data_IF_478613597609
#
_entry.id   IF_478613597609
#
_cell.length_a   1.000
_cell.length_b   1.000
_cell.length_c   1.000
_cell.angle_alpha   90.00
_cell.angle_beta   90.00
_cell.angle_gamma   90.00
#
_symmetry.space_group_name_H-M   'P 1'
#
loop_
_entity.id
_entity.type
_entity.pdbx_description
1 polymer ?
#
# COMPACT_ATOMS: atom_id res chain seq x y z
N UNK A 1 -37.37 19.41 29.70
CA UNK A 1 -37.93 19.91 28.37
C UNK A 1 -36.41 20.30 27.70
N UNK A 2 -35.49 21.34 28.45
CA UNK A 2 -34.67 22.19 27.91
C UNK A 2 -32.93 20.85 27.51
N UNK A 3 -32.80 19.68 28.54
CA UNK A 3 -32.48 18.55 28.01
C UNK A 3 -32.52 17.75 26.71
N UNK A 4 -33.99 17.72 26.61
CA UNK A 4 -34.35 16.92 25.22
C UNK A 4 -34.34 17.73 23.81
N UNK A 5 -34.17 19.04 24.08
CA UNK A 5 -33.99 20.40 22.94
C UNK A 5 -32.42 20.17 22.43
N UNK A 6 -31.35 19.74 23.84
CA UNK A 6 -30.08 19.48 23.27
C UNK A 6 -29.52 18.26 22.38
N UNK A 7 -30.44 17.27 22.78
CA UNK A 7 -30.52 15.53 22.52
C UNK A 7 -30.97 15.91 21.13
N UNK A 8 -32.14 16.66 20.78
CA UNK A 8 -32.70 16.84 19.88
C UNK A 8 -31.83 17.72 18.54
N UNK A 9 -31.07 18.55 18.95
CA UNK A 9 -30.18 19.69 17.80
C UNK A 9 -29.07 18.86 17.94
N UNK A 10 -28.48 17.98 18.74
CA UNK A 10 -27.22 17.23 18.55
C UNK A 10 -27.68 16.23 17.79
N UNK A 11 -28.80 15.67 17.46
CA UNK A 11 -28.99 14.30 16.59
C UNK A 11 -29.56 15.14 15.14
N UNK A 12 -30.58 16.09 15.25
CA UNK A 12 -30.52 16.68 13.89
C UNK A 12 -28.78 17.69 13.44
N UNK A 13 -28.34 17.88 14.33
CA UNK A 13 -27.14 18.46 13.48
C UNK A 13 -25.99 17.29 12.34
N UNK A 14 -26.28 15.87 13.21
CA UNK A 14 -25.70 14.27 13.03
C UNK A 14 -26.93 13.90 11.56
N UNK A 15 -28.07 14.57 12.03
CA UNK A 15 -28.61 13.57 10.67
C UNK A 15 -28.96 14.87 9.16
N UNK A 16 -28.60 15.90 9.20
CA UNK A 16 -28.03 16.69 8.18
C UNK A 16 -26.68 17.16 7.71
N UNK A 17 -25.73 16.71 8.28
CA UNK A 17 -24.52 16.58 8.02
C UNK A 17 -23.95 15.42 6.66
N UNK A 18 -24.81 15.10 5.66
CA UNK A 18 -24.19 14.62 4.56
C UNK A 18 -22.45 14.96 4.48
N UNK A 19 -21.40 14.19 4.82
CA UNK A 19 -20.25 14.07 4.63
C UNK A 19 -19.82 14.50 3.47
N UNK A 20 -18.29 15.25 3.21
CA UNK A 20 -18.07 15.59 2.04
C UNK A 20 -17.70 14.39 1.19
N UNK A 21 -17.75 13.31 1.89
CA UNK A 21 -17.06 11.93 0.98
C UNK A 21 -18.70 11.09 0.48
N UNK A 22 -19.80 10.84 0.77
CA UNK A 22 -21.07 10.81 0.55
C UNK A 22 -21.46 11.90 -0.48
N UNK A 23 -21.28 13.28 -0.72
CA UNK A 23 -21.37 14.24 -1.95
C UNK A 23 -20.55 13.75 -2.65
N UNK A 24 -19.45 13.67 -2.63
CA UNK A 24 -18.66 13.28 -3.64
C UNK A 24 -18.72 12.05 -4.38
N UNK A 25 -19.61 11.18 -3.59
CA UNK A 25 -19.98 9.18 -4.32
C UNK A 25 -21.36 10.15 -4.96
N UNK A 26 -21.86 11.23 -4.44
CA UNK A 26 -23.30 11.27 -5.13
C UNK A 26 -22.70 12.26 -6.69
N UNK A 27 -21.49 13.19 -6.41
CA UNK A 27 -21.53 13.92 -7.82
C UNK A 27 -20.87 12.96 -8.90
N UNK A 28 -19.78 11.97 -8.20
CA UNK A 28 -19.42 10.53 -9.32
C UNK A 28 -20.46 9.92 -9.66
N UNK A 29 -21.71 9.53 -9.06
CA UNK A 29 -22.86 8.67 -9.38
C UNK A 29 -23.67 9.74 -10.75
N UNK A 30 -23.48 11.10 -10.45
CA UNK A 30 -23.80 12.33 -11.40
C UNK A 30 -22.99 12.42 -12.70
N UNK A 31 -21.98 11.56 -12.85
CA UNK A 31 -20.85 11.94 -13.74
C UNK A 31 -20.16 12.80 -13.85
N UNK A 32 -20.55 13.95 -12.23
CA UNK A 32 -19.87 15.08 -12.28
C UNK A 32 -18.49 15.05 -11.18
N UNK A 33 -17.51 14.26 -12.41
CA UNK A 33 -15.79 13.80 -12.07
C UNK A 33 -15.53 14.65 -11.37
N UNK A 34 -14.72 15.94 -12.38
CA UNK A 34 -14.03 17.20 -11.76
C UNK A 34 -14.51 17.78 -10.09
N UNK A 35 -16.06 17.51 -10.06
CA UNK A 35 -16.33 18.76 -8.89
C UNK A 35 -16.27 17.30 -7.82
N UNK A 36 -16.24 16.19 -8.27
CA UNK A 36 -16.62 15.41 -7.23
C UNK A 36 -14.63 14.86 -6.83
N UNK A 37 -13.76 15.15 -7.64
CA UNK A 37 -12.08 15.40 -7.06
C UNK A 37 -12.13 16.42 -6.41
N UNK A 38 -12.61 17.39 -6.33
CA UNK A 38 -12.35 18.78 -5.28
C UNK A 38 -12.90 18.33 -4.04
N UNK A 39 -13.99 17.86 -3.89
CA UNK A 39 -14.82 16.75 -2.47
C UNK A 39 -13.49 16.00 -2.37
N UNK A 40 -13.33 15.22 -3.01
CA UNK A 40 -12.46 14.01 -2.46
C UNK A 40 -10.72 14.51 -1.31
N UNK A 41 -10.44 15.09 -2.82
CA UNK A 41 -9.09 16.25 -2.58
C UNK A 41 -9.19 16.72 -1.39
N UNK A 42 -10.21 17.64 -1.30
CA UNK A 42 -10.82 18.51 0.12
C UNK A 42 -10.78 17.93 1.61
N UNK A 43 -11.40 16.50 1.37
CA UNK A 43 -10.82 15.44 2.37
C UNK A 43 -9.30 15.00 2.96
N UNK A 44 -8.64 14.69 1.82
CA UNK A 44 -7.24 14.55 1.90
C UNK A 44 -6.71 15.71 2.18
N UNK A 45 -7.21 16.78 2.19
CA UNK A 45 -6.62 18.07 3.21
C UNK A 45 -6.66 18.42 4.67
N UNK A 46 -7.98 17.62 4.32
CA UNK A 46 -8.10 17.34 6.58
C UNK A 46 -7.54 16.73 6.74
N UNK A 47 -6.59 15.71 6.17
CA UNK A 47 -5.71 14.90 7.08
C UNK A 47 -6.57 13.32 6.81
N UNK A 48 -8.10 13.48 6.27
CA UNK A 48 -8.67 12.23 6.70
C UNK A 48 -7.75 11.03 5.67
N UNK A 49 -7.82 9.81 5.43
CA UNK A 49 -6.79 9.14 4.58
C UNK A 49 -7.42 7.73 4.65
N UNK A 50 -8.32 6.68 3.99
CA UNK A 50 -8.73 5.43 3.44
C UNK A 50 -8.49 5.23 2.58
N UNK A 51 -8.32 4.20 2.31
CA UNK A 51 -8.29 2.98 1.01
C UNK A 51 -9.69 3.63 0.48
N UNK A 52 -10.74 3.54 0.73
CA UNK A 52 -12.11 3.46 -0.43
C UNK A 52 -12.00 5.45 -0.34
N UNK A 53 -11.33 6.07 -0.14
CA UNK A 53 -11.09 7.42 -0.39
C UNK A 53 -10.25 7.39 -1.86
N UNK A 54 -9.13 7.00 -1.28
CA UNK A 54 -8.39 7.08 -2.45
C UNK A 54 -8.52 6.25 -3.49
N UNK A 55 -9.65 4.84 -3.60
CA UNK A 55 -10.33 4.38 -4.67
C UNK A 55 -11.33 5.03 -5.35
N UNK A 56 -11.85 5.48 -4.95
CA UNK A 56 -13.07 6.17 -5.34
C UNK A 56 -12.31 7.88 -6.23
N UNK A 57 -10.99 8.36 -5.44
CA UNK A 57 -10.34 8.92 -6.31
C UNK A 57 -10.07 8.35 -7.20
N UNK A 58 -9.13 7.67 -7.52
CA UNK A 58 -8.89 6.44 -8.65
C UNK A 58 -9.68 6.46 -9.60
N UNK A 59 -11.14 5.94 -9.02
CA UNK A 59 -12.37 5.65 -10.12
C UNK A 59 -12.70 7.11 -10.96
N UNK A 60 -12.52 8.53 -10.15
CA UNK A 60 -12.97 9.10 -10.55
C UNK A 60 -11.89 9.97 -11.62
N UNK A 61 -10.52 9.57 -11.26
CA UNK A 61 -9.80 10.34 -12.15
C UNK A 61 -9.60 9.32 -13.78
N UNK A 62 -9.90 8.37 -13.52
CA UNK A 62 -9.99 7.05 -14.35
C UNK A 62 -10.86 7.53 -15.34
N UNK A 63 -12.08 7.65 -15.25
CA UNK A 63 -13.02 8.43 -15.79
C UNK A 63 -12.69 10.23 -16.40
N UNK A 64 -11.86 10.49 -15.90
CA UNK A 64 -11.36 11.75 -16.63
C UNK A 64 -10.47 11.61 -17.57
N UNK A 65 -9.76 10.33 -17.66
CA UNK A 65 -8.88 9.89 -18.67
C UNK A 65 -7.78 10.56 -18.01
N UNK A 66 -7.43 10.77 -16.64
CA UNK A 66 -6.24 11.11 -16.19
C UNK A 66 -5.37 10.13 -15.90
N UNK A 67 -4.52 9.64 -16.26
CA UNK A 67 -3.45 8.22 -16.16
C UNK A 67 -2.66 8.06 -14.73
N UNK A 68 -1.68 9.61 -14.69
CA UNK A 68 -1.02 9.58 -13.72
C UNK A 68 -1.90 9.33 -12.54
N UNK A 69 -2.89 10.55 -12.05
CA UNK A 69 -3.75 10.44 -10.94
C UNK A 69 -4.27 9.20 -11.02
N UNK A 70 -4.97 8.41 -11.76
CA UNK A 70 -5.50 7.43 -11.79
C UNK A 70 -4.98 6.14 -11.06
N UNK A 71 -3.69 6.23 -11.50
CA UNK A 71 -2.67 5.26 -11.25
C UNK A 71 -2.11 5.13 -9.59
N UNK A 72 -2.02 6.47 -9.41
CA UNK A 72 -1.47 7.02 -8.37
C UNK A 72 -2.44 6.64 -7.09
N UNK A 73 -3.85 7.47 -7.15
CA UNK A 73 -4.33 6.92 -5.73
C UNK A 73 -5.01 5.47 -5.92
N UNK A 74 -4.99 4.44 -7.26
CA UNK A 74 -5.42 2.74 -6.79
C UNK A 74 -4.29 2.78 -5.75
N UNK A 75 -2.62 2.65 -6.54
CA UNK A 75 -1.77 2.29 -5.72
C UNK A 75 -1.99 2.52 -4.03
N UNK A 76 -1.87 3.93 -3.81
CA UNK A 76 -2.62 4.63 -2.69
C UNK A 76 -3.38 3.97 -1.92
N UNK A 77 -4.25 3.63 -2.60
CA UNK A 77 -5.51 2.55 -2.03
C UNK A 77 -5.41 1.26 -1.01
N UNK A 78 -4.38 0.51 -2.68
CA UNK A 78 -3.52 -0.87 -1.64
C UNK A 78 -2.63 -0.75 -1.23
N UNK A 79 -2.12 0.37 -0.50
CA UNK A 79 -1.26 0.43 0.66
C UNK A 79 -1.83 0.42 1.91
N UNK A 80 -3.14 1.09 2.07
CA UNK A 80 -4.24 0.79 2.96
C UNK A 80 -4.74 -0.80 3.48
N UNK A 81 -5.12 -1.35 2.00
CA UNK A 81 -5.92 -2.35 1.80
C UNK A 81 -5.29 -3.52 0.36
N UNK A 82 -4.01 -3.85 0.95
CA UNK A 82 -3.20 -4.68 -0.06
C UNK A 82 -4.33 -5.58 -0.68
N UNK A 83 -5.12 -6.45 0.33
CA UNK A 83 -5.57 -7.93 0.08
C UNK A 83 -7.24 -7.43 -0.79
N UNK A 84 -7.60 -6.22 -1.70
CA UNK A 84 -8.69 -5.91 -1.83
C UNK A 84 -8.58 -5.99 -3.51
N UNK A 85 -9.10 -7.06 -4.01
CA UNK A 85 -9.34 -7.89 -5.49
C UNK A 85 -9.78 -6.45 -6.01
N UNK A 86 -10.85 -5.66 -5.51
CA UNK A 86 -11.54 -4.65 -6.82
C UNK A 86 -10.32 -3.22 -6.82
N UNK A 87 -9.73 -3.36 -5.97
CA UNK A 87 -8.77 -1.82 -5.70
C UNK A 87 -7.68 -2.48 -7.56
N UNK A 88 -6.57 -3.81 -6.74
CA UNK A 88 -6.31 -4.74 -8.03
C UNK A 88 -7.31 -4.17 -9.35
N UNK A 89 -8.49 -5.07 -9.43
CA UNK A 89 -8.30 -4.79 -10.74
C UNK A 89 -8.60 -3.47 -11.02
N UNK A 90 -9.24 -2.69 -10.68
CA UNK A 90 -9.29 -1.19 -11.26
C UNK A 90 -7.93 -0.77 -11.35
N UNK A 91 -6.83 -0.95 -10.71
CA UNK A 91 -5.64 -0.43 -10.96
C UNK A 91 -5.08 -1.24 -12.24
N UNK A 92 -5.41 -2.46 -12.55
CA UNK A 92 -5.09 -2.66 -13.58
C UNK A 92 -5.16 -2.03 -15.34
N UNK A 93 -6.65 -2.17 -14.84
CA UNK A 93 -7.67 -1.67 -15.89
C UNK A 93 -6.76 -0.23 -16.29
N UNK A 94 -6.57 0.94 -15.15
CA UNK A 94 -5.65 1.79 -15.08
C UNK A 94 -3.98 2.20 -15.77
N UNK A 95 -3.42 0.91 -15.93
CA UNK A 95 -1.95 0.70 -16.26
C UNK A 95 -2.21 0.73 -17.43
N UNK A 96 -3.39 -0.31 -18.24
CA UNK A 96 -3.93 -0.66 -19.59
C UNK A 96 -3.91 0.74 -20.39
N UNK A 97 -4.15 2.00 -19.65
CA UNK A 97 -4.30 3.36 -20.21
C UNK A 97 -2.61 3.66 -20.68
N UNK A 98 -1.82 3.19 -19.16
CA UNK A 98 -0.35 3.47 -19.36
C UNK A 98 0.30 3.80 -20.99
N UNK A 99 1.17 4.74 -21.36
CA UNK A 99 2.24 4.35 -22.94
C UNK A 99 3.01 2.82 -22.55
N UNK A 100 3.61 2.79 -21.22
CA UNK A 100 5.00 2.01 -21.64
C UNK A 100 4.44 0.83 -20.62
N UNK A 101 4.71 0.13 -21.32
CA UNK A 101 4.53 -0.97 -20.62
C UNK A 101 5.79 -1.65 -20.27
N UNK A 102 6.36 -1.73 -19.11
CA UNK A 102 7.24 -2.40 -18.49
C UNK A 102 7.34 -3.84 -18.07
N UNK A 103 8.19 -4.64 -18.85
CA UNK A 103 7.68 -6.13 -18.09
C UNK A 103 8.71 -6.07 -16.63
N UNK A 104 7.69 -6.55 -15.98
CA UNK A 104 8.63 -6.91 -14.62
C UNK A 104 9.40 -8.58 -14.55
N UNK A 105 10.58 -8.31 -14.69
CA UNK A 105 11.45 -9.62 -14.68
C UNK A 105 11.50 -10.06 -13.56
N UNK A 106 11.20 -11.90 -13.59
CA UNK A 106 10.39 -12.61 -13.15
C UNK A 106 11.92 -13.38 -12.40
N UNK A 107 12.20 -12.96 -11.26
CA UNK A 107 13.00 -13.37 -10.16
C UNK A 107 12.61 -14.95 -10.00
N UNK A 108 13.56 -15.95 -10.53
CA UNK A 108 13.59 -17.66 -10.29
C UNK A 108 14.54 -17.68 -9.23
N UNK A 109 14.15 -19.24 -8.87
CA UNK A 109 15.21 -20.27 -8.05
C UNK A 109 15.05 -20.29 -6.73
N UNK A 110 15.96 -20.60 -6.01
CA UNK A 110 15.85 -20.56 -4.36
C UNK A 110 15.30 -19.56 -3.67
N UNK A 111 16.41 -18.84 -3.72
CA UNK A 111 15.86 -17.34 -3.46
C UNK A 111 14.34 -16.48 -3.46
N UNK A 112 13.93 -16.69 -4.92
CA UNK A 112 12.78 -16.35 -4.97
C UNK A 112 11.34 -17.10 -4.53
N UNK A 113 12.11 -18.64 -4.45
CA UNK A 113 10.95 -19.26 -3.86
C UNK A 113 10.83 -19.11 -2.01
N UNK A 114 12.41 -18.74 -1.08
CA UNK A 114 12.44 -18.59 0.22
C UNK A 114 11.86 -17.14 0.07
N UNK A 115 11.72 -15.89 -0.86
CA UNK A 115 10.73 -14.79 -0.23
C UNK A 115 9.74 -14.96 -0.21
N UNK A 116 9.08 -15.50 -1.30
CA UNK A 116 7.82 -15.81 -1.63
C UNK A 116 7.53 -16.66 -0.70
N UNK A 117 7.59 -17.77 0.43
CA UNK A 117 7.42 -17.78 1.34
C UNK A 117 7.19 -17.26 2.68
N UNK A 118 8.59 -16.39 2.79
CA UNK A 118 8.32 -14.79 3.97
C UNK A 118 7.68 -14.16 3.64
N UNK A 119 7.18 -13.52 2.83
CA UNK A 119 6.21 -12.60 2.21
C UNK A 119 4.99 -13.09 1.99
N UNK A 120 4.48 -14.02 2.01
CA UNK A 120 3.29 -14.28 1.89
C UNK A 120 2.11 -13.23 2.16
N UNK A 121 2.46 -13.04 3.67
CA UNK A 121 1.55 -11.64 4.48
C UNK A 121 2.06 -10.59 4.56
N UNK A 122 1.62 -9.70 4.84
CA UNK A 122 2.11 -8.21 5.44
C UNK A 122 2.58 -8.66 7.36
N UNK A 123 3.34 -8.05 7.62
CA UNK A 123 3.28 -7.87 8.61
C UNK A 123 2.76 -8.03 9.80
N UNK A 124 1.99 -6.80 9.42
CA UNK A 124 0.88 -7.29 10.58
C UNK A 124 0.44 -8.69 10.91
N UNK A 125 -0.27 -8.98 9.99
CA UNK A 125 -0.75 -10.65 10.14
C UNK A 125 0.16 -11.04 10.67
N UNK A 126 1.62 -11.05 10.47
CA UNK A 126 2.75 -12.41 11.03
C UNK A 126 2.91 -11.80 12.78
N UNK A 127 2.36 -10.61 12.77
CA UNK A 127 2.98 -10.17 14.07
C UNK A 127 1.28 -10.89 14.84
N UNK A 128 0.78 -10.96 14.41
CA UNK A 128 -0.70 -11.37 14.80
C UNK A 128 -0.55 -12.66 14.86
N UNK A 129 -0.07 -13.62 14.14
CA UNK A 129 -0.12 -14.82 14.50
C UNK A 129 1.20 -15.65 15.09
N UNK A 130 2.29 -14.73 15.38
CA UNK A 130 3.19 -14.87 16.19
C UNK A 130 2.62 -14.64 17.67
N UNK A 131 1.37 -13.38 17.84
CA UNK A 131 0.95 -13.18 19.35
C UNK A 131 0.62 -14.48 19.68
N UNK A 132 -0.53 -14.97 18.40
CA UNK A 132 -1.65 -16.12 18.84
C UNK A 132 -0.54 -17.57 19.40
N UNK A 133 0.32 -17.32 18.30
CA UNK A 133 1.02 -18.59 18.77
C UNK A 133 1.86 -18.79 20.04
N UNK A 134 2.02 -17.59 20.45
CA UNK A 134 3.35 -17.09 21.88
C UNK A 134 2.02 -17.61 22.95
N UNK A 135 0.17 -17.00 22.92
CA UNK A 135 -0.05 -17.20 23.78
C UNK A 135 -0.53 -18.82 23.92
N UNK A 136 -0.82 -19.80 22.69
CA UNK A 136 -0.72 -21.33 22.36
C UNK A 136 0.22 -22.21 23.22
N UNK A 137 1.95 -21.39 23.15
CA UNK A 137 2.78 -21.97 23.51
C UNK A 137 2.79 -21.74 25.06
N UNK A 138 2.47 -21.00 25.80
CA UNK A 138 1.70 -20.93 27.06
C UNK A 138 0.62 -21.68 27.70
N UNK A 139 -0.18 -22.08 26.65
CA UNK A 139 -1.24 -22.71 26.71
C UNK A 139 -0.86 -24.30 27.22
N UNK A 140 -0.01 -24.52 26.39
CA UNK A 140 0.95 -26.04 25.95
C UNK A 140 1.52 -25.95 27.22
N UNK A 141 2.54 -25.76 27.40
CA UNK A 141 3.29 -25.31 28.56
C UNK A 141 2.28 -25.38 29.87
N UNK A 142 1.54 -24.95 30.50
CA UNK A 142 0.53 -25.21 31.49
C UNK A 142 0.17 -27.18 31.12
N UNK A 143 -0.54 -27.56 29.73
CA UNK A 143 -0.21 -28.67 29.90
C UNK A 143 0.41 -29.80 30.06
N UNK A 144 1.83 -29.57 30.16
CA UNK A 144 3.29 -29.94 30.07
C UNK A 144 3.25 -30.19 32.03
N UNK A 145 2.87 -29.20 32.33
CA UNK A 145 2.78 -28.92 34.07
C UNK A 145 2.04 -29.84 34.49
N UNK A 146 0.73 -30.11 34.16
CA UNK A 146 -0.10 -30.84 34.55
C UNK A 146 -0.11 -31.89 33.85
N UNK A 147 0.55 -32.55 32.96
CA UNK A 147 0.14 -33.71 32.45
C UNK A 147 0.48 -34.49 33.76
N UNK A 148 -0.79 -35.28 33.58
CA UNK A 148 -0.10 -36.96 34.81
C UNK A 148 0.66 -38.33 34.17
N UNK A 149 0.45 -37.85 32.69
CA UNK A 149 1.44 -39.42 32.09
C UNK A 149 2.76 -38.99 31.32
N UNK A 150 3.46 -39.77 31.49
CA UNK A 150 4.80 -39.20 30.03
C UNK A 150 4.26 -39.04 28.83
N UNK A 151 3.50 -39.99 28.18
CA UNK A 151 2.54 -39.37 27.32
C UNK A 151 2.30 -38.02 26.90
N UNK A 152 1.17 -37.50 27.76
CA UNK A 152 0.64 -36.34 28.04
C UNK A 152 2.11 -35.47 27.41
N UNK A 153 2.76 -35.01 28.55
CA UNK A 153 3.90 -34.45 28.68
C UNK A 153 4.79 -34.25 27.35
N UNK A 154 4.72 -35.46 26.87
CA UNK A 154 5.77 -35.32 25.28
C UNK A 154 4.96 -34.79 24.16
N UNK A 155 3.27 -34.85 24.39
CA UNK A 155 2.67 -34.55 23.05
C UNK A 155 2.33 -32.99 23.48
N UNK A 156 2.88 -32.32 24.79
CA UNK A 156 2.58 -30.57 24.80
C UNK A 156 4.23 -30.58 24.74
N UNK A 157 4.80 -31.20 24.60
CA UNK A 157 6.49 -30.35 24.65
C UNK A 157 6.85 -30.70 23.33
N UNK A 158 6.45 -31.31 21.94
CA UNK A 158 6.69 -31.68 21.33
C UNK A 158 5.75 -30.30 20.20
N UNK A 159 4.40 -30.00 20.93
CA UNK A 159 3.34 -29.12 20.73
C UNK A 159 4.13 -27.23 20.96
N UNK A 160 4.81 -27.71 22.01
CA UNK A 160 5.62 -26.47 22.11
C UNK A 160 6.82 -26.24 21.29
N UNK A 161 7.42 -27.44 20.79
CA UNK A 161 8.41 -26.91 19.89
C UNK A 161 7.79 -26.32 18.78
N UNK A 162 6.97 -27.26 17.81
CA UNK A 162 6.04 -26.62 17.22
C UNK A 162 5.70 -25.20 17.14
N UNK A 163 4.85 -24.67 18.33
CA UNK A 163 4.77 -23.16 18.83
C UNK A 163 5.65 -22.21 18.12
N UNK A 164 6.99 -22.58 19.07
CA UNK A 164 8.21 -21.90 18.54
C UNK A 164 8.92 -21.71 17.69
N UNK A 165 8.65 -22.84 16.58
CA UNK A 165 9.29 -22.83 15.26
C UNK A 165 8.14 -21.79 14.56
N UNK A 166 7.17 -21.70 14.59
CA UNK A 166 6.22 -21.16 14.27
C UNK A 166 6.00 -19.42 14.30
N UNK A 167 6.79 -19.28 15.64
CA UNK A 167 6.98 -18.02 16.02
C UNK A 167 7.89 -17.83 15.48
N UNK A 168 9.11 -18.27 15.54
CA UNK A 168 10.21 -17.72 14.99
C UNK A 168 10.16 -17.18 13.28
N UNK A 169 9.99 -18.42 12.80
CA UNK A 169 8.93 -18.27 11.22
C UNK A 169 8.51 -16.80 11.44
N UNK A 170 7.52 -16.57 12.18
CA UNK A 170 6.60 -15.41 11.75
C UNK A 170 7.41 -14.20 12.13
N UNK A 171 8.32 -13.82 13.03
CA UNK A 171 9.01 -12.94 13.62
C UNK A 171 9.66 -12.21 12.25
N UNK A 172 10.60 -14.04 12.33
CA UNK A 172 11.71 -13.56 11.02
C UNK A 172 10.97 -12.89 9.47
N UNK A 173 9.37 -13.40 9.33
CA UNK A 173 9.11 -13.00 8.04
C UNK A 173 8.09 -11.80 8.27
N UNK A 174 7.66 -11.19 9.37
CA UNK A 174 7.33 -9.55 9.88
C UNK A 174 8.60 -8.90 9.80
N UNK A 175 9.93 -8.90 10.13
CA UNK A 175 11.13 -8.08 9.97
C UNK A 175 11.47 -8.30 8.70
N UNK A 176 11.87 -9.01 7.83
CA UNK A 176 11.98 -9.31 6.60
C UNK A 176 10.58 -8.34 5.72
N UNK A 177 9.83 -8.80 5.61
CA UNK A 177 8.54 -8.04 4.57
C UNK A 177 8.49 -6.13 5.43
N UNK A 178 8.62 -6.40 6.63
CA UNK A 178 8.58 -4.54 6.78
C UNK A 178 9.99 -3.99 6.38
N UNK A 179 11.08 -4.43 6.23
CA UNK A 179 12.44 -4.04 6.00
C UNK A 179 12.07 -3.92 4.47
N UNK A 180 11.55 -4.58 3.60
CA UNK A 180 11.71 -4.14 2.68
C UNK A 180 10.37 -3.57 1.64
N UNK A 181 9.27 -3.51 2.68
CA UNK A 181 8.34 -2.57 2.94
C UNK A 181 8.62 -0.78 2.90
N UNK A 182 9.89 -0.84 4.30
CA UNK A 182 10.41 0.83 4.11
C UNK A 182 11.09 0.89 2.90
N UNK A 183 12.35 0.01 2.69
CA UNK A 183 13.11 0.31 1.76
C UNK A 183 12.14 0.41 0.21
N UNK A 184 11.68 0.00 -0.01
CA UNK A 184 10.71 0.39 -1.49
C UNK A 184 10.10 1.50 -1.08
N UNK A 185 10.72 2.70 -2.07
CA UNK A 185 9.58 4.03 -2.02
C UNK A 185 9.78 4.01 -3.35
N UNK A 186 8.29 3.59 -3.95
CA UNK A 186 7.26 3.36 -5.14
C UNK A 186 6.98 4.87 -5.59
N UNK A 187 7.17 5.55 -6.49
CA UNK A 187 6.69 6.57 -7.27
C UNK A 187 5.87 6.38 -8.36
N UNK A 188 5.23 7.36 -9.11
CA UNK A 188 4.32 7.49 -9.83
C UNK A 188 4.88 8.73 -10.89
N UNK A 189 5.02 8.47 -12.40
CA UNK A 189 5.61 9.32 -12.97
C UNK A 189 4.30 10.55 -13.07
N UNK A 190 4.14 11.78 -13.14
CA UNK A 190 3.18 12.69 -13.26
C UNK A 190 3.23 13.23 -14.81
N UNK A 191 4.94 13.74 -15.07
CA UNK A 191 4.78 13.92 -16.39
C UNK A 191 4.70 13.35 -17.43
N UNK A 192 3.53 14.29 -18.55
CA UNK A 192 3.57 13.14 -19.53
C UNK A 192 4.08 12.68 -20.89
N UNK A 193 5.49 13.20 -20.84
CA UNK A 193 6.38 12.71 -21.34
C UNK A 193 7.65 13.22 -20.67
N UNK A 194 8.89 12.28 -20.14
CA UNK A 194 10.23 13.06 -19.75
C UNK A 194 11.28 12.50 -20.24
N UNK A 195 11.90 11.98 -20.14
CA UNK A 195 13.45 11.83 -20.55
C UNK A 195 14.18 11.95 -19.29
N UNK A 196 14.36 10.64 -19.17
CA UNK A 196 15.11 10.17 -18.07
C UNK A 196 16.98 9.56 -18.03
N UNK A 197 17.74 10.53 -17.64
CA UNK A 197 19.27 11.13 -17.70
C UNK A 197 20.03 9.70 -17.49
N UNK A 198 21.14 9.62 -17.51
CA UNK A 198 22.00 8.43 -17.21
C UNK A 198 22.85 9.25 -16.31
N UNK A 199 22.81 10.75 -15.98
CA UNK A 199 23.32 11.45 -14.41
C UNK A 199 22.75 12.83 -14.17
N UNK A 200 22.54 13.05 -12.78
CA UNK A 200 21.84 14.28 -12.31
C UNK A 200 22.63 15.54 -12.75
N UNK A 201 22.00 15.48 -13.91
CA UNK A 201 22.41 16.94 -14.67
C UNK A 201 21.75 17.50 -15.99
N UNK A 202 21.15 18.12 -16.53
CA UNK A 202 20.07 18.56 -17.18
C UNK A 202 20.59 18.23 -19.15
N UNK A 203 21.55 18.77 -18.94
CA UNK A 203 22.41 18.23 -20.18
C UNK A 203 23.20 17.02 -20.57
N UNK A 204 22.64 16.22 -19.40
CA UNK A 204 23.03 14.99 -19.35
C UNK A 204 22.66 14.11 -20.62
N UNK A 205 23.31 13.02 -20.97
CA UNK A 205 22.66 11.86 -22.17
C UNK A 205 21.35 11.79 -21.57
N UNK A 206 21.12 11.20 -22.19
CA UNK A 206 19.35 10.35 -22.57
C UNK A 206 19.38 9.17 -22.30
N UNK A 207 19.26 9.04 -21.45
CA UNK A 207 18.89 6.80 -21.05
C UNK A 207 17.83 6.57 -21.84
N UNK A 208 16.49 7.11 -21.64
CA UNK A 208 15.44 6.16 -22.07
C UNK A 208 14.54 7.52 -21.78
N UNK A 209 12.77 7.11 -22.41
CA UNK A 209 11.89 8.19 -22.63
C UNK A 209 10.70 7.06 -21.63
N UNK A 210 10.11 7.69 -20.25
CA UNK A 210 8.85 7.33 -19.60
C UNK A 210 7.50 8.57 -20.26
N UNK A 211 6.38 7.76 -19.51
CA UNK A 211 5.67 8.63 -19.61
C UNK A 211 4.75 8.54 -18.54
N UNK A 212 3.52 9.30 -18.26
CA UNK A 212 2.49 9.41 -17.04
C UNK A 212 2.30 8.03 -17.17
N UNK A 213 1.80 7.95 -15.52
CA UNK A 213 1.47 6.48 -15.36
C UNK A 213 2.54 5.48 -14.94
N UNK A 214 3.66 5.77 -15.28
CA UNK A 214 4.54 4.64 -15.11
C UNK A 214 5.41 4.42 -13.58
N UNK A 215 5.05 3.48 -13.06
CA UNK A 215 5.56 3.22 -11.90
C UNK A 215 7.24 2.91 -11.43
N UNK A 216 8.05 3.35 -10.85
CA UNK A 216 9.54 3.20 -10.30
C UNK A 216 9.48 3.23 -8.93
N UNK A 217 11.12 2.78 -8.91
CA UNK A 217 11.19 3.07 -7.28
C UNK A 217 11.98 4.12 -6.98
N UNK A 218 12.21 4.63 -6.25
CA UNK A 218 12.94 5.65 -6.00
C UNK A 218 14.50 5.05 -4.99
N UNK A 219 15.70 5.26 -5.53
CA UNK A 219 17.26 4.85 -5.14
C UNK A 219 17.53 5.85 -4.19
N UNK A 220 17.66 7.23 -4.62
CA UNK A 220 19.05 8.02 -4.34
C UNK A 220 17.95 9.21 -4.45
N UNK A 221 17.97 10.34 -3.09
CA UNK A 221 17.63 11.55 -3.33
C UNK A 221 18.76 12.71 -3.72
N UNK A 222 19.29 13.69 -4.57
CA UNK A 222 20.05 14.66 -4.77
C UNK A 222 18.94 16.18 -5.04
N UNK A 223 19.82 16.96 -4.50
CA UNK A 223 19.18 18.39 -4.80
C UNK A 223 17.85 18.50 -5.64
N UNK A 224 17.87 18.45 -6.87
CA UNK A 224 16.79 18.67 -7.91
C UNK A 224 16.68 16.72 -8.70
N UNK A 225 17.72 16.06 -8.31
CA UNK A 225 17.14 15.02 -9.06
C UNK A 225 16.88 13.69 -8.07
N UNK A 226 16.36 12.81 -9.12
CA UNK A 226 15.95 11.23 -7.99
C UNK A 226 16.40 10.33 -8.83
N UNK A 227 17.33 9.46 -8.49
CA UNK A 227 17.73 8.20 -9.17
C UNK A 227 16.58 7.28 -8.59
N UNK A 228 15.80 6.58 -9.77
CA UNK A 228 14.86 5.88 -9.98
C UNK A 228 15.67 4.11 -10.67
N UNK A 229 14.65 3.34 -10.52
CA UNK A 229 14.84 2.37 -10.74
C UNK A 229 13.21 1.61 -11.36
N UNK A 230 13.66 0.92 -12.83
CA UNK A 230 11.95 0.53 -13.16
C UNK A 230 12.13 -1.68 -12.47
N UNK A 231 11.27 -1.55 -13.46
CA UNK A 231 10.68 -3.22 -12.46
C UNK A 231 11.62 -4.42 -13.33
N UNK A 232 12.54 -3.94 -14.47
CA UNK A 232 13.18 -4.33 -15.38
C UNK A 232 15.02 -4.38 -15.26
N UNK A 233 14.87 -3.77 -13.81
CA UNK A 233 16.42 -3.14 -13.04
C UNK A 233 17.13 -1.87 -13.64
N UNK A 234 16.10 -1.45 -14.27
CA UNK A 234 17.01 -0.14 -16.13
C UNK A 234 17.13 0.64 -14.55
N UNK A 235 17.79 1.66 -15.06
CA UNK A 235 18.36 2.94 -13.64
C UNK A 235 18.32 4.30 -14.51
N UNK A 236 17.79 5.42 -14.19
CA UNK A 236 18.24 6.03 -14.64
C UNK A 236 17.71 7.51 -13.35
N UNK A 237 18.24 9.19 -13.40
CA UNK A 237 18.19 9.89 -13.28
C UNK A 237 16.74 10.95 -13.77
N UNK A 238 15.98 11.12 -12.67
CA UNK A 238 14.53 11.68 -13.14
C UNK A 238 14.38 13.63 -12.32
N UNK A 239 13.96 14.22 -12.92
CA UNK A 239 13.55 15.86 -12.01
C UNK A 239 12.46 15.05 -10.68
N UNK A 240 12.51 15.66 -9.96
CA UNK A 240 11.89 15.56 -9.02
C UNK A 240 10.40 15.56 -8.79
N UNK A 241 10.25 16.80 -9.25
CA UNK A 241 8.71 17.15 -9.66
C UNK A 241 7.99 16.60 -10.57
N UNK A 242 8.61 15.75 -11.54
CA UNK A 242 8.27 14.96 -12.36
C UNK A 242 7.86 13.71 -12.10
N UNK A 243 7.81 12.97 -10.79
CA UNK A 243 7.37 11.83 -10.01
C UNK A 243 6.70 12.62 -8.37
N UNK A 244 5.50 11.78 -7.98
CA UNK A 244 5.27 11.54 -6.88
C UNK A 244 5.36 10.37 -6.11
N UNK A 245 6.10 10.12 -4.67
CA UNK A 245 6.36 9.16 -4.07
C UNK A 245 4.41 8.54 -3.42
N UNK A 246 4.95 7.09 -3.35
CA UNK A 246 2.96 6.47 -3.08
C UNK A 246 3.18 6.36 -1.39
N UNK A 247 4.46 6.31 -0.50
CA UNK A 247 4.75 6.50 0.57
C UNK A 247 5.46 7.74 0.83
N UNK A 248 4.85 8.43 1.90
CA UNK A 248 5.07 9.69 2.41
C UNK A 248 6.80 9.20 3.18
N UNK A 249 7.71 10.34 3.04
CA UNK A 249 9.69 9.92 3.20
C UNK A 249 9.72 10.95 4.99
N UNK A 250 7.88 10.97 5.41
CA UNK A 250 7.85 11.24 6.85
C UNK A 250 6.89 10.56 7.58
N UNK A 251 7.61 9.69 8.30
CA UNK A 251 6.85 9.13 9.42
C UNK A 251 7.99 9.32 11.07
#
# INVERSE_FOLDING_TARGET
MKKLFFIVLLVSQAIFAQSAFEKGNELYRKEKYEEAVVLYEGILKSGEQSAELYFNLGNTYYKLHKVAPSIYNYEKALLLNPDDTEIQTNLKFAQKMAIDEIKVVPEVGFSKMLSDLLDVFHYDTWAGIATGFSALFLLFFIGYYFGATSLVKRSFFVAMIFSLVVILISVASAITERNNYNKERPAIVFAEVISVKSEPMASGPEAFVLHEGTKVFVLEDREKWRKIQLTDETEGWIEKDAIRELKSSEQ
#
